data_IF_194496019670
#
_entry.id   IF_194496019670
#
_cell.length_a   1.000
_cell.length_b   1.000
_cell.length_c   1.000
_cell.angle_alpha   90.00
_cell.angle_beta   90.00
_cell.angle_gamma   90.00
#
_symmetry.space_group_name_H-M   'P 1'
#
loop_
_entity.id
_entity.type
_entity.pdbx_description
1 polymer ?
#
# COMPACT_ATOMS: atom_id res chain seq x y z
N UNK A 1 -2.75 -2.59 -17.51
CA UNK A 1 -4.09 -2.40 -17.22
C UNK A 1 -4.62 -1.25 -16.64
N UNK A 2 -5.30 -0.70 -17.42
CA UNK A 2 -6.19 0.25 -16.45
C UNK A 2 -8.02 0.33 -16.35
N UNK A 3 -8.13 0.76 -15.44
CA UNK A 3 -9.93 0.67 -15.35
C UNK A 3 -10.28 1.69 -14.82
N UNK A 4 -11.38 2.06 -14.41
CA UNK A 4 -12.40 3.09 -13.96
C UNK A 4 -12.96 2.73 -12.79
N UNK A 5 -12.04 3.28 -11.38
CA UNK A 5 -12.76 3.28 -10.59
C UNK A 5 -13.65 3.19 -10.02
N UNK A 6 -14.42 4.35 -10.34
CA UNK A 6 -15.78 4.97 -9.98
C UNK A 6 -16.97 4.06 -10.49
N UNK A 7 -16.56 2.91 -11.25
CA UNK A 7 -17.44 1.48 -11.79
C UNK A 7 -17.66 0.75 -10.68
N UNK A 8 -17.43 1.24 -9.46
CA UNK A 8 -17.31 0.27 -8.55
C UNK A 8 -16.31 -0.85 -8.07
N UNK A 9 -16.18 -1.46 -6.88
CA UNK A 9 -15.53 -2.31 -6.06
C UNK A 9 -14.86 -3.84 -6.76
N UNK A 10 -15.42 -4.07 -7.44
CA UNK A 10 -15.28 -5.30 -8.09
C UNK A 10 -14.62 -5.67 -9.60
N UNK A 11 -13.45 -4.84 -9.88
CA UNK A 11 -12.92 -4.82 -11.01
C UNK A 11 -12.38 -6.70 -11.15
N UNK A 12 -12.49 -7.26 -12.17
CA UNK A 12 -12.12 -8.41 -12.40
C UNK A 12 -11.35 -8.51 -13.81
N UNK A 13 -9.84 -8.67 -13.81
CA UNK A 13 -8.62 -8.51 -14.45
C UNK A 13 -8.53 -9.84 -14.96
N UNK A 14 -9.30 -10.19 -16.46
CA UNK A 14 -8.83 -11.42 -17.05
C UNK A 14 -7.60 -11.91 -16.73
N UNK A 15 -6.83 -11.31 -16.62
CA UNK A 15 -5.13 -11.63 -17.09
C UNK A 15 -4.97 -12.77 -15.77
N UNK A 16 -5.75 -12.12 -14.39
CA UNK A 16 -4.95 -12.97 -12.89
C UNK A 16 -5.77 -14.41 -13.04
N UNK A 17 -6.66 -14.44 -14.37
CA UNK A 17 -7.41 -15.95 -14.65
C UNK A 17 -7.13 -16.90 -14.94
N UNK A 18 -5.71 -16.55 -15.44
CA UNK A 18 -4.63 -17.35 -16.19
C UNK A 18 -3.71 -17.94 -15.44
N UNK A 19 -3.61 -19.18 -15.76
CA UNK A 19 -1.94 -19.76 -14.33
C UNK A 19 -1.08 -19.52 -15.75
N UNK A 20 0.51 -18.92 -14.51
CA UNK A 20 1.61 -18.25 -14.77
C UNK A 20 1.49 -17.04 -15.47
N UNK A 21 -0.07 -16.42 -15.26
CA UNK A 21 -0.10 -14.44 -15.62
C UNK A 21 1.04 -14.13 -15.64
N UNK A 22 1.94 -14.31 -14.74
CA UNK A 22 3.35 -13.11 -14.25
C UNK A 22 4.48 -13.62 -15.02
N UNK A 23 4.42 -14.29 -15.31
CA UNK A 23 5.90 -15.55 -16.10
C UNK A 23 6.67 -14.21 -16.82
N UNK A 24 6.00 -13.33 -17.55
CA UNK A 24 6.26 -12.02 -18.68
C UNK A 24 7.01 -11.05 -17.69
N UNK A 25 6.78 -11.01 -16.28
CA UNK A 25 6.89 -9.79 -15.23
C UNK A 25 7.67 -9.88 -15.33
N UNK A 26 8.48 -8.54 -14.56
CA UNK A 26 9.45 -8.40 -13.66
C UNK A 26 9.12 -8.13 -11.98
N UNK A 27 8.11 -7.37 -11.81
CA UNK A 27 7.11 -7.20 -10.81
C UNK A 27 6.06 -6.48 -11.37
N UNK A 28 5.05 -6.78 -9.99
CA UNK A 28 4.00 -5.97 -10.34
C UNK A 28 3.56 -4.81 -9.42
N UNK A 29 2.69 -4.20 -10.16
CA UNK A 29 2.12 -2.69 -9.44
C UNK A 29 0.42 -2.91 -9.01
N UNK A 30 0.62 -2.72 -7.76
CA UNK A 30 -1.08 -2.70 -7.22
C UNK A 30 -1.57 -1.86 -6.99
N UNK A 31 -2.62 -1.20 -7.67
CA UNK A 31 -3.15 -0.11 -7.56
C UNK A 31 -4.91 -0.26 -7.73
N UNK A 32 -5.47 -1.59 -7.91
CA UNK A 32 -6.74 -1.77 -7.83
C UNK A 32 -7.30 -1.39 -6.36
N UNK A 33 -8.90 -0.99 -7.22
CA UNK A 33 -9.48 -0.60 -5.56
C UNK A 33 -10.46 -2.05 -6.19
N UNK A 34 -10.40 -3.03 -5.43
CA UNK A 34 -11.01 -4.20 -5.89
C UNK A 34 -11.73 -4.77 -4.48
N UNK A 35 -12.21 -3.45 -3.33
CA UNK A 35 -12.28 -4.25 -2.39
C UNK A 35 -13.41 -5.16 -1.98
N UNK A 36 -14.21 -5.61 -3.04
CA UNK A 36 -15.44 -6.67 -3.07
C UNK A 36 -15.05 -7.95 -4.19
N UNK A 37 -13.99 -7.80 -4.49
CA UNK A 37 -13.62 -9.25 -4.96
C UNK A 37 -13.57 -10.39 -3.56
N UNK A 38 -14.31 -11.17 -3.46
CA UNK A 38 -14.04 -12.22 -2.46
C UNK A 38 -13.95 -14.05 -2.82
N UNK A 39 -13.51 -14.10 -4.08
CA UNK A 39 -13.05 -15.20 -4.81
C UNK A 39 -11.58 -15.63 -4.04
N UNK A 40 -11.70 -16.88 -3.15
CA UNK A 40 -10.15 -16.91 -2.93
C UNK A 40 -9.27 -17.52 -3.92
N UNK A 41 -9.79 -18.42 -4.64
CA UNK A 41 -9.53 -19.20 -6.16
C UNK A 41 -8.85 -17.68 -6.69
N UNK A 42 -9.69 -17.10 -6.92
CA UNK A 42 -8.80 -15.63 -7.81
C UNK A 42 -7.97 -14.87 -7.31
N UNK A 43 -8.25 -14.29 -5.62
CA UNK A 43 -7.14 -13.98 -4.69
C UNK A 43 -5.85 -14.52 -4.95
N UNK A 44 -5.86 -16.03 -5.01
CA UNK A 44 -4.75 -17.03 -4.62
C UNK A 44 -3.74 -17.07 -6.21
N UNK A 45 -4.69 -16.89 -7.10
CA UNK A 45 -3.75 -17.08 -8.41
C UNK A 45 -2.75 -15.62 -8.33
N UNK A 46 -3.93 -14.44 -7.60
CA UNK A 46 -2.92 -13.04 -7.97
C UNK A 46 -1.18 -13.67 -6.87
N UNK A 47 -1.60 -13.95 -5.79
CA UNK A 47 -0.62 -14.33 -4.75
C UNK A 47 0.49 -14.99 -4.79
N UNK A 48 0.09 -16.23 -5.87
CA UNK A 48 1.19 -17.38 -6.45
C UNK A 48 2.30 -16.76 -7.62
N UNK A 49 1.96 -15.53 -8.21
CA UNK A 49 3.11 -14.65 -8.15
C UNK A 49 4.26 -14.31 -7.44
N UNK A 50 3.69 -13.84 -6.75
CA UNK A 50 4.51 -13.37 -5.25
C UNK A 50 4.94 -14.32 -4.73
N UNK A 51 4.17 -15.74 -4.24
CA UNK A 51 4.93 -16.72 -3.93
C UNK A 51 5.93 -17.56 -4.64
N UNK A 52 5.93 -16.82 -5.62
CA UNK A 52 6.96 -17.64 -6.71
C UNK A 52 8.34 -16.31 -7.02
N UNK A 53 8.01 -15.40 -6.44
CA UNK A 53 9.68 -14.51 -6.18
C UNK A 53 9.28 -12.99 -7.33
N UNK A 54 7.41 -12.80 -8.13
CA UNK A 54 7.86 -11.40 -8.63
C UNK A 54 7.54 -10.77 -7.96
N UNK A 55 7.94 -9.63 -7.37
CA UNK A 55 8.11 -8.79 -6.38
C UNK A 55 6.55 -7.39 -6.93
N UNK A 56 6.28 -7.15 -5.50
CA UNK A 56 5.21 -6.23 -5.47
C UNK A 56 5.18 -5.07 -4.93
N UNK A 57 4.90 -4.04 -5.76
CA UNK A 57 4.11 -2.28 -5.59
C UNK A 57 2.74 -2.23 -5.18
N UNK A 58 3.00 -1.72 -3.95
CA UNK A 58 0.88 -1.92 -3.82
C UNK A 58 0.71 -0.67 -3.44
N UNK A 59 0.09 0.46 -3.60
CA UNK A 59 -0.33 1.53 -4.22
C UNK A 59 -1.68 1.79 -3.47
N UNK A 60 -1.62 2.59 -2.64
CA UNK A 60 -3.27 3.28 -1.90
C UNK A 60 -4.44 2.47 -1.85
N UNK A 61 -4.99 2.13 -3.36
CA UNK A 61 -6.39 1.37 -2.86
C UNK A 61 -5.76 -0.43 -2.62
N UNK A 62 -5.07 -0.31 -3.61
CA UNK A 62 -4.68 -1.86 -3.09
C UNK A 62 -4.58 -2.17 -1.75
N UNK A 63 -4.34 -1.55 -0.71
CA UNK A 63 -4.49 -1.66 0.63
C UNK A 63 -6.16 -2.33 1.06
N UNK A 64 -6.87 -2.19 0.70
CA UNK A 64 -8.33 -1.98 0.52
C UNK A 64 -8.65 -3.00 0.02
N UNK A 65 -8.17 -3.97 -1.13
CA UNK A 65 -8.32 -4.56 -2.03
C UNK A 65 -8.68 -6.20 -1.24
N UNK A 66 -9.60 -7.19 -2.32
CA UNK A 66 -9.57 -8.57 -1.84
C UNK A 66 -10.02 -8.93 -0.67
N UNK A 67 -11.23 -8.29 0.36
CA UNK A 67 -11.69 -8.48 1.63
C UNK A 67 -12.92 -9.33 1.78
N UNK A 68 -12.71 -9.65 2.93
CA UNK A 68 -14.09 -9.91 3.05
C UNK A 68 -13.86 -11.16 4.35
N UNK A 69 -15.64 -11.60 5.04
CA UNK A 69 -15.56 -12.35 6.08
C UNK A 69 -15.59 -10.68 6.94
N UNK A 70 -14.81 -11.35 8.22
CA UNK A 70 -14.67 -10.32 9.55
C UNK A 70 -13.43 -9.64 9.07
N UNK A 71 -13.22 -9.05 8.16
CA UNK A 71 -12.20 -8.28 7.36
C UNK A 71 -11.86 -7.21 8.41
N UNK A 72 -12.94 -6.29 9.57
CA UNK A 72 -12.67 -4.94 10.26
C UNK A 72 -12.30 -5.81 11.69
N UNK A 73 -12.05 -7.03 11.87
CA UNK A 73 -11.28 -7.11 13.01
C UNK A 73 -9.49 -7.72 12.62
N UNK A 74 -9.20 -7.86 13.41
CA UNK A 74 -7.97 -8.48 13.18
C UNK A 74 -8.10 -10.12 12.87
N UNK A 75 -7.36 -10.30 11.47
CA UNK A 75 -7.63 -11.80 10.69
C UNK A 75 -6.52 -12.53 11.06
N UNK A 76 -7.01 -13.75 11.20
CA UNK A 76 -6.07 -14.62 11.75
C UNK A 76 -4.91 -15.50 10.55
N UNK A 77 -3.65 -15.48 11.06
CA UNK A 77 -2.71 -15.72 10.00
C UNK A 77 -3.37 -17.09 9.61
N UNK A 78 -2.92 -17.25 8.13
CA UNK A 78 -3.36 -18.44 7.25
C UNK A 78 -4.55 -18.64 7.32
N UNK A 79 -5.77 -17.85 7.08
CA UNK A 79 -6.93 -18.04 6.77
C UNK A 79 -6.74 -17.70 5.04
N UNK A 80 -7.58 -18.29 4.70
CA UNK A 80 -8.12 -17.58 3.53
C UNK A 80 -8.11 -16.18 3.28
N UNK A 81 -9.09 -15.67 4.28
CA UNK A 81 -8.94 -13.80 4.55
C UNK A 81 -7.94 -13.21 4.82
N UNK A 82 -7.31 -13.81 4.95
CA UNK A 82 -5.92 -13.14 5.90
C UNK A 82 -4.62 -12.91 4.53
N UNK A 83 -4.91 -13.64 3.70
CA UNK A 83 -3.17 -13.88 2.78
C UNK A 83 -2.64 -13.06 2.01
N UNK A 84 -3.73 -12.02 1.81
CA UNK A 84 -3.93 -10.98 0.81
C UNK A 84 -3.03 -9.64 1.66
N UNK A 85 -3.46 -9.71 3.22
CA UNK A 85 -2.68 -8.98 4.03
C UNK A 85 -1.36 -9.03 4.62
N UNK A 86 -1.39 -10.67 4.50
CA UNK A 86 0.02 -10.96 4.55
C UNK A 86 1.14 -10.80 3.83
N UNK A 87 0.86 -10.61 2.50
CA UNK A 87 1.61 -10.30 1.44
C UNK A 87 1.59 -8.59 1.77
N UNK A 88 0.63 -8.00 1.99
CA UNK A 88 0.97 -6.79 2.21
C UNK A 88 1.69 -6.42 3.42
N UNK A 89 1.97 -7.27 4.16
CA UNK A 89 2.31 -7.95 5.43
C UNK A 89 1.87 -6.51 6.62
N UNK A 90 0.82 -5.69 6.08
CA UNK A 90 -0.15 -5.07 7.10
C UNK A 90 -1.71 -5.32 6.62
N UNK A 91 -2.48 -5.01 7.61
CA UNK A 91 -3.91 -5.14 7.77
C UNK A 91 -4.85 -3.36 7.92
N UNK A 92 -5.59 -3.05 7.03
CA UNK A 92 -5.61 -2.00 7.02
C UNK A 92 -7.49 -2.02 6.15
N UNK A 93 -7.86 -1.52 6.95
CA UNK A 93 -9.75 -1.53 6.85
C UNK A 93 -10.49 -0.49 6.40
N UNK A 94 -9.79 0.68 6.57
CA UNK A 94 -10.17 2.20 6.63
C UNK A 94 -9.78 3.27 6.98
N UNK A 95 -10.07 4.37 6.47
CA UNK A 95 -9.35 5.87 6.36
C UNK A 95 -10.22 6.77 7.41
N UNK A 96 -9.54 7.56 7.61
CA UNK A 96 -9.90 8.73 8.69
C UNK A 96 -10.88 9.99 7.38
N UNK A 97 -11.02 10.94 7.63
CA UNK A 97 -11.19 11.92 6.53
C UNK A 97 -10.08 12.36 6.04
N UNK A 98 -10.51 13.01 4.72
CA UNK A 98 -9.44 13.88 3.88
C UNK A 98 -8.66 14.82 4.57
N UNK A 99 -7.78 14.84 5.22
CA UNK A 99 -6.68 16.08 5.82
C UNK A 99 -5.61 15.97 5.44
N UNK A 100 -4.36 16.86 5.00
CA UNK A 100 -3.53 16.63 5.23
C UNK A 100 -2.60 15.67 6.24
N UNK A 101 -1.64 15.02 5.67
CA UNK A 101 -0.75 14.29 6.71
C UNK A 101 0.58 14.89 6.54
N UNK A 102 1.09 14.57 7.69
CA UNK A 102 2.71 14.97 8.04
C UNK A 102 3.55 13.48 8.23
N UNK A 103 4.38 13.50 6.75
CA UNK A 103 4.88 12.44 6.62
C UNK A 103 6.48 12.40 7.71
N UNK A 104 6.89 11.47 8.64
CA UNK A 104 7.64 11.64 9.26
C UNK A 104 8.79 10.00 8.41
N UNK A 105 9.71 9.81 7.83
CA UNK A 105 10.92 8.65 7.45
C UNK A 105 11.20 8.14 9.17
N UNK A 106 11.08 7.28 9.32
CA UNK A 106 11.61 6.42 10.28
C UNK A 106 12.67 5.56 10.22
N UNK A 107 12.76 5.08 9.36
CA UNK A 107 13.82 4.21 9.00
C UNK A 107 14.79 4.77 8.04
N UNK A 108 15.71 5.78 8.64
CA UNK A 108 16.26 6.38 7.88
C UNK A 108 17.37 6.11 7.01
N UNK A 109 18.07 4.53 7.59
CA UNK A 109 19.01 3.73 6.97
C UNK A 109 18.81 2.99 6.12
N UNK A 110 16.79 2.60 5.75
CA UNK A 110 16.64 2.20 4.90
C UNK A 110 17.04 2.68 3.30
N UNK A 111 17.88 2.18 2.32
CA UNK A 111 17.86 2.83 1.26
C UNK A 111 16.64 3.51 -0.06
N UNK A 112 15.65 2.99 0.71
CA UNK A 112 14.09 3.24 -0.04
C UNK A 112 13.86 5.08 0.77
N UNK A 113 14.14 5.09 2.15
CA UNK A 113 13.81 6.72 1.99
C UNK A 113 15.30 7.25 3.14
N UNK A 114 16.66 7.00 2.50
CA UNK A 114 17.51 7.55 2.75
C UNK A 114 18.14 8.92 2.14
N UNK A 115 18.05 9.83 2.62
CA UNK A 115 18.09 11.00 2.03
C UNK A 115 16.95 11.57 2.16
N UNK A 116 15.90 11.14 1.93
CA UNK A 116 14.54 11.63 1.89
C UNK A 116 14.14 12.68 3.09
N UNK A 117 13.51 13.83 2.71
CA UNK A 117 12.91 14.71 3.50
C UNK A 117 11.59 14.78 4.30
N UNK A 118 11.29 15.10 5.53
CA UNK A 118 10.07 14.69 5.92
C UNK A 118 9.01 15.34 5.53
N UNK A 119 7.33 15.37 4.99
CA UNK A 119 6.70 16.70 4.27
C UNK A 119 5.26 16.39 4.72
N UNK A 120 4.72 17.44 4.06
CA UNK A 120 2.92 17.39 4.46
C UNK A 120 2.07 17.08 3.25
N UNK A 121 1.58 16.38 3.15
CA UNK A 121 0.45 16.24 1.84
C UNK A 121 -0.26 17.21 1.61
N UNK A 122 -1.26 17.48 0.65
CA UNK A 122 -2.25 17.71 0.45
C UNK A 122 -3.61 16.70 0.98
N UNK A 123 -4.55 16.80 1.36
CA UNK A 123 -5.65 16.54 1.96
C UNK A 123 -5.63 15.10 1.02
N UNK A 124 -5.37 13.80 2.02
CA UNK A 124 -5.05 12.80 1.51
C UNK A 124 -5.91 12.04 3.03
N UNK A 125 -5.77 10.65 2.18
CA UNK A 125 -6.76 9.67 3.38
C UNK A 125 -5.59 8.59 4.22
N UNK A 126 -5.51 8.97 5.60
CA UNK A 126 -4.77 8.43 6.41
C UNK A 126 -5.52 7.06 7.05
N UNK A 127 -4.61 5.75 5.98
CA UNK A 127 -5.24 4.47 6.73
C UNK A 127 -5.07 3.88 7.91
N UNK A 128 -6.15 3.16 8.35
CA UNK A 128 -5.94 2.98 9.80
C UNK A 128 -4.87 1.33 9.74
N UNK A 129 -4.43 1.08 10.73
CA UNK A 129 -3.63 -0.11 11.24
C UNK A 129 -4.17 -1.11 11.58
N UNK A 130 -4.98 -2.07 11.66
CA UNK A 130 -5.39 -2.98 12.20
C UNK A 130 -4.46 -3.65 12.59
N UNK A 131 -3.65 -4.14 12.18
CA UNK A 131 -2.66 -5.55 13.08
C UNK A 131 -1.56 -5.35 11.90
N UNK A 132 -0.22 -5.65 12.14
CA UNK A 132 1.20 -5.83 11.60
C UNK A 132 1.27 -7.41 11.52
N UNK A 133 1.30 -7.78 10.41
CA UNK A 133 1.53 -9.55 10.06
C UNK A 133 3.04 -9.27 9.16
N UNK A 134 3.99 -8.38 9.33
CA UNK A 134 5.48 -8.36 8.91
C UNK A 134 5.75 -7.23 8.30
N UNK A 135 5.04 -6.36 7.97
CA UNK A 135 5.62 -4.94 7.83
C UNK A 135 6.88 -4.02 8.44
N UNK A 136 7.79 -3.43 7.43
CA UNK A 136 8.66 -3.27 8.32
C UNK A 136 8.41 -1.61 7.84
N UNK A 137 8.64 -0.64 9.11
CA UNK A 137 7.95 0.39 8.79
C UNK A 137 9.35 1.43 8.00
N UNK A 138 8.65 2.00 7.03
CA UNK A 138 9.68 3.44 6.86
C UNK A 138 9.23 4.58 6.96
N UNK A 139 7.80 4.72 7.41
CA UNK A 139 7.73 6.19 7.22
C UNK A 139 5.96 6.04 8.23
N UNK A 140 5.80 7.13 9.19
CA UNK A 140 4.42 7.15 9.81
C UNK A 140 3.81 8.40 9.07
N UNK A 141 2.45 8.00 8.98
CA UNK A 141 1.54 9.89 8.95
C UNK A 141 1.25 9.89 10.07
N UNK A 142 1.23 11.85 9.94
CA UNK A 142 0.25 12.11 11.25
C UNK A 142 -1.04 12.53 10.69
N UNK A 143 -2.14 13.16 11.18
CA UNK A 143 -3.24 13.30 10.82
C UNK A 143 -3.57 14.24 11.91
N UNK A 144 -3.82 15.79 11.31
CA UNK A 144 -5.05 16.27 12.95
C UNK A 144 -5.88 16.76 12.46
N UNK A 145 -7.27 16.03 12.98
CA UNK A 145 -8.43 16.45 12.42
C UNK A 145 -9.44 17.34 12.86
N UNK A 146 -9.49 18.99 12.74
CA UNK A 146 -10.36 19.69 13.19
C UNK A 146 -11.67 19.75 13.85
N UNK A 147 -12.53 19.94 15.06
CA UNK A 147 -13.33 20.25 15.58
C UNK A 147 -14.44 20.40 14.57
N UNK A 148 -15.36 19.39 14.33
CA UNK A 148 -16.64 20.01 13.30
C UNK A 148 -17.94 19.41 13.82
N UNK A 149 -18.57 20.40 13.74
CA UNK A 149 -20.05 20.51 13.90
C UNK A 149 -21.18 20.33 12.62
N UNK A 150 -21.98 19.78 12.77
CA UNK A 150 -22.72 19.37 11.36
C UNK A 150 -23.86 20.50 11.53
N UNK A 151 -24.99 20.19 10.43
CA UNK A 151 -26.07 21.05 10.43
C UNK A 151 -27.52 20.83 11.37
N UNK A 152 -27.34 20.12 12.42
CA UNK A 152 -27.50 19.42 13.47
C UNK A 152 -26.84 19.87 15.09
N UNK A 153 -26.03 20.49 15.33
CA UNK A 153 -25.16 21.25 15.83
C UNK A 153 -24.82 19.96 16.53
N UNK A 154 -24.43 18.55 16.39
CA UNK A 154 -23.83 17.83 16.91
C UNK A 154 -22.04 18.35 16.28
N UNK A 155 -21.69 18.35 17.62
CA UNK A 155 -19.93 18.07 17.75
C UNK A 155 -19.58 16.89 17.61
N UNK A 156 -18.28 17.06 16.66
CA UNK A 156 -17.27 16.04 16.25
C UNK A 156 -16.28 16.66 17.34
N UNK A 157 -15.22 16.13 18.45
CA UNK A 157 -14.16 16.48 19.17
C UNK A 157 -13.23 16.66 17.80
N UNK A 158 -12.18 17.40 17.54
CA UNK A 158 -10.46 17.29 17.27
C UNK A 158 -10.04 16.06 17.90
N UNK A 159 -9.42 15.48 16.45
CA UNK A 159 -8.90 14.01 16.89
C UNK A 159 -7.72 14.14 16.28
N UNK A 160 -6.75 13.27 16.47
CA UNK A 160 -5.07 12.98 16.21
C UNK A 160 -5.27 11.52 15.61
N UNK A 161 -4.74 11.37 14.39
CA UNK A 161 -4.61 9.53 14.38
C UNK A 161 -2.93 9.48 13.87
N UNK A 162 -2.10 8.29 14.10
CA UNK A 162 -0.98 8.21 13.37
C UNK A 162 -0.82 6.94 13.08
N UNK A 163 -0.51 6.34 12.09
CA UNK A 163 -0.66 5.13 11.07
C UNK A 163 0.71 5.08 10.28
N UNK A 164 1.04 3.63 10.04
CA UNK A 164 2.30 3.49 9.38
C UNK A 164 1.88 3.42 7.60
N UNK A 165 2.19 4.54 7.00
CA UNK A 165 2.09 5.00 5.77
C UNK A 165 3.14 4.63 4.62
N UNK A 166 4.05 3.68 4.71
CA UNK A 166 5.41 3.37 3.60
C UNK A 166 5.88 2.27 4.18
N UNK A 167 6.06 0.83 3.89
CA UNK A 167 6.56 -0.29 4.75
C UNK A 167 7.09 -1.51 3.27
N UNK A 168 8.01 -2.06 4.06
CA UNK A 168 8.09 -3.00 3.29
C UNK A 168 7.80 -4.52 3.69
N UNK A 169 7.58 -5.35 3.30
CA UNK A 169 6.89 -6.68 3.88
C UNK A 169 8.28 -7.73 2.81
N UNK A 170 8.76 -8.96 3.49
CA UNK A 170 9.03 -10.19 2.48
C UNK A 170 8.15 -10.82 2.79
N UNK A 171 7.43 -11.82 1.26
CA UNK A 171 6.26 -12.55 1.50
C UNK A 171 6.48 -13.80 1.19
N UNK A 172 6.17 -15.04 1.29
CA UNK A 172 5.78 -16.45 0.81
C UNK A 172 7.59 -17.09 1.12
N UNK A 173 7.66 -18.51 0.27
CA UNK A 173 9.07 -18.95 1.21
C UNK A 173 9.83 -18.40 0.13
N UNK A 174 10.15 -17.61 -0.63
CA UNK A 174 11.05 -16.85 -1.62
C UNK A 174 11.66 -15.59 -0.85
N UNK A 175 10.73 -15.48 0.00
CA UNK A 175 11.03 -13.76 0.73
C UNK A 175 11.33 -12.72 -0.29
N UNK A 176 10.17 -12.71 -0.84
CA UNK A 176 9.76 -11.83 -1.77
C UNK A 176 9.80 -10.61 -1.75
N UNK A 177 10.49 -9.47 -2.16
CA UNK A 177 10.22 -7.84 -1.48
C UNK A 177 8.63 -7.07 -2.12
N UNK A 178 8.08 -6.75 -1.23
CA UNK A 178 7.03 -6.08 -1.41
C UNK A 178 6.99 -4.43 -0.91
N UNK A 179 6.74 -3.65 -1.61
CA UNK A 179 6.93 -2.32 -1.17
C UNK A 179 5.49 -2.20 -1.14
N UNK A 180 5.01 -1.04 -0.47
CA UNK A 180 3.71 -0.35 0.32
C UNK A 180 3.58 0.93 0.66
N UNK A 181 2.35 1.84 0.01
CA UNK A 181 2.10 3.10 0.71
C UNK A 181 1.01 3.23 0.38
N UNK A 182 0.25 3.79 1.75
CA UNK A 182 -1.22 4.10 1.68
C UNK A 182 -1.36 5.55 1.20
N UNK A 183 -0.62 6.65 0.89
CA UNK A 183 -0.52 7.69 0.51
C UNK A 183 -0.91 7.73 -1.34
N UNK A 184 -1.15 8.55 -1.65
CA UNK A 184 -1.77 8.52 -3.15
C UNK A 184 -3.34 8.58 -3.52
N UNK A 185 -4.40 9.01 -2.76
CA UNK A 185 -5.43 9.16 -3.05
C UNK A 185 -5.72 10.41 -4.01
N UNK A 186 -5.06 11.31 -3.79
CA UNK A 186 -5.19 12.83 -4.57
C UNK A 186 -3.91 12.86 -5.74
N UNK A 187 -4.66 13.21 -6.62
CA UNK A 187 -3.91 13.42 -8.06
C UNK A 187 -2.84 14.54 -7.56
N UNK A 188 -2.93 15.20 -7.25
CA UNK A 188 -1.97 16.29 -6.89
C UNK A 188 -0.54 15.70 -6.02
N UNK A 189 -1.11 15.11 -4.76
CA UNK A 189 0.15 13.79 -4.25
C UNK A 189 0.40 13.02 -5.14
N UNK A 190 -0.20 12.11 -5.93
CA UNK A 190 0.65 11.29 -7.33
C UNK A 190 1.54 12.38 -7.88
N UNK A 191 1.55 13.40 -8.03
CA UNK A 191 2.06 14.00 -9.14
C UNK A 191 3.12 14.68 -8.26
N UNK A 192 3.08 14.77 -7.32
CA UNK A 192 4.59 15.46 -6.18
C UNK A 192 5.76 14.56 -6.55
N UNK A 193 6.60 15.85 -6.46
CA UNK A 193 8.22 14.43 -6.67
C UNK A 193 8.75 14.34 -5.26
N UNK A 194 7.87 14.14 -4.41
CA UNK A 194 8.06 13.64 -3.19
C UNK A 194 7.68 12.50 -2.76
N UNK A 195 6.63 12.05 -3.73
CA UNK A 195 5.82 10.88 -3.78
C UNK A 195 6.56 10.12 -4.88
N UNK A 196 6.64 10.24 -5.90
CA UNK A 196 7.33 9.92 -7.07
C UNK A 196 8.36 8.87 -6.90
N UNK A 197 9.68 10.07 -6.06
CA UNK A 197 10.65 9.22 -5.97
C UNK A 197 10.46 8.69 -4.52
N UNK A 198 9.78 8.47 -3.72
CA UNK A 198 9.46 7.28 -2.99
C UNK A 198 8.76 6.18 -3.26
N UNK A 199 8.06 6.11 -4.28
CA UNK A 199 7.64 4.94 -5.31
C UNK A 199 8.38 4.61 -6.16
N UNK A 200 9.34 5.40 -7.10
CA UNK A 200 10.56 5.13 -7.54
C UNK A 200 11.39 3.88 -6.66
N UNK A 201 12.32 4.51 -5.25
CA UNK A 201 13.07 3.88 -5.22
C UNK A 201 12.50 2.50 -4.17
N UNK A 202 10.93 2.09 -3.98
CA UNK A 202 10.05 1.31 -3.55
C UNK A 202 10.18 0.53 -4.94
N UNK A 203 9.97 0.50 -6.23
CA UNK A 203 9.89 -0.19 -7.14
C UNK A 203 11.59 -0.63 -7.12
N UNK A 204 12.17 0.04 -7.31
CA UNK A 204 13.79 -0.21 -7.60
C UNK A 204 14.33 -1.30 -6.57
N UNK A 205 13.87 -0.91 -5.21
CA UNK A 205 14.40 -1.92 -4.32
C UNK A 205 13.74 -3.10 -4.16
N UNK A 206 12.10 -3.36 -4.50
CA UNK A 206 11.53 -4.50 -4.91
C UNK A 206 12.75 -5.12 -5.86
N UNK A 207 12.97 -4.74 -7.01
CA UNK A 207 13.69 -5.62 -8.13
C UNK A 207 15.01 -5.61 -7.72
N UNK A 208 15.44 -5.62 -7.04
CA UNK A 208 17.05 -5.03 -6.56
C UNK A 208 18.18 -4.34 -7.43
N UNK A 209 17.27 -3.20 -7.41
CA UNK A 209 18.29 -2.29 -8.71
C UNK A 209 18.35 -0.79 -7.81
N UNK A 210 18.04 -0.46 -6.58
CA UNK A 210 18.28 0.02 -5.44
C UNK A 210 19.49 0.09 -4.84
N UNK A 211 20.70 0.74 -4.44
CA UNK A 211 22.02 1.00 -4.18
C UNK A 211 21.75 1.10 -2.53
N UNK A 212 22.71 0.84 -2.24
CA UNK A 212 22.35 1.04 -0.05
C UNK A 212 22.39 2.64 -0.36
N UNK A 213 22.87 3.54 -0.62
CA UNK A 213 23.16 4.94 -1.08
C UNK A 213 21.57 5.43 -1.19
N UNK A 214 20.95 4.81 -1.83
CA UNK A 214 19.13 4.91 -2.25
C UNK A 214 18.89 5.65 -3.41
N UNK A 215 20.44 5.55 -4.28
CA UNK A 215 20.69 6.06 -6.10
C UNK A 215 19.92 4.31 -6.30
N UNK A 216 19.73 4.77 -7.76
CA UNK A 216 19.73 3.92 -8.67
C UNK A 216 20.81 3.21 -9.26
N UNK A 217 21.04 1.47 -9.56
CA UNK A 217 21.42 0.98 -9.77
C UNK A 217 21.97 1.33 -11.73
N UNK A 218 23.10 1.29 -11.73
CA UNK A 218 23.74 1.64 -13.15
C UNK A 218 22.49 1.04 -14.25
N UNK A 219 21.87 1.91 -15.38
CA UNK A 219 21.20 2.05 -16.15
C UNK A 219 19.48 1.92 -15.86
N UNK A 220 19.74 2.34 -14.31
CA UNK A 220 18.32 2.23 -13.82
C UNK A 220 17.47 3.25 -13.43
N UNK A 221 18.40 4.56 -13.24
CA UNK A 221 18.61 5.51 -13.05
C UNK A 221 18.86 7.00 -14.54
N UNK A 222 18.46 7.99 -14.53
CA UNK A 222 18.51 9.14 -15.37
C UNK A 222 20.38 9.42 -15.22
#
# INVERSE_FOLDING_TARGET
MAYDATKGTKPVFEIYKKDGWYKDFDVVVHDECAADITDPTYVENILKAHREGVPAVNLHCAMHSYRWGKFQQPVKAGDDNAHWYEMLGLQSTGHGPQQPIAIAFTDKESPIVKGLADWTTVNEELYNNVQILGAKTLAKGLQKVPEKKDKKGKVTPASEANAIVAWTNEFGPKKTRIFSTTIGHNNATVEDARYLDLVARGLLWSVGKLEADGKASAGFGK
#
